data_IF_529359410784
#
_entry.id   IF_529359410784
#
_cell.length_a   1.000
_cell.length_b   1.000
_cell.length_c   1.000
_cell.angle_alpha   90.00
_cell.angle_beta   90.00
_cell.angle_gamma   90.00
#
_symmetry.space_group_name_H-M   'P 1'
#
loop_
_entity.id
_entity.type
_entity.pdbx_description
1 polymer ?
#
# COMPACT_ATOMS: atom_id res chain seq x y z
N UNK A 1 -9.84 -2.49 -14.19
CA UNK A 1 -8.46 -2.45 -13.00
C UNK A 1 -8.97 -1.32 -11.96
N UNK A 2 -9.09 -1.79 -11.28
CA UNK A 2 -9.33 -1.17 -9.80
C UNK A 2 -8.30 -0.29 -9.21
N UNK A 3 -8.33 0.63 -8.78
CA UNK A 3 -7.02 1.21 -9.32
C UNK A 3 -6.58 1.41 -6.91
N UNK A 4 -5.44 1.08 -6.45
CA UNK A 4 -5.32 0.92 -5.44
C UNK A 4 -4.27 2.11 -5.01
N UNK A 5 -4.72 3.08 -3.64
CA UNK A 5 -3.59 3.75 -3.37
C UNK A 5 -2.43 3.37 -2.79
N UNK A 6 -0.91 3.19 -2.73
CA UNK A 6 -0.30 3.01 -1.96
C UNK A 6 0.80 4.20 -1.41
N UNK A 7 1.22 4.12 -0.05
CA UNK A 7 2.39 4.44 0.53
C UNK A 7 3.46 3.68 0.80
N UNK A 8 4.85 4.57 -0.08
CA UNK A 8 5.86 4.46 -0.16
C UNK A 8 6.55 5.18 0.54
N UNK A 9 7.57 4.12 1.66
CA UNK A 9 8.35 5.12 2.80
C UNK A 9 9.92 4.66 2.32
N UNK A 10 10.77 5.67 2.18
CA UNK A 10 11.82 5.77 2.11
C UNK A 10 12.58 5.51 3.66
N UNK A 11 13.65 4.23 3.71
CA UNK A 11 14.05 4.01 4.87
C UNK A 11 15.89 3.90 4.92
N UNK A 12 16.23 3.78 5.90
CA UNK A 12 18.31 4.00 5.58
C UNK A 12 18.28 2.93 5.00
N UNK A 13 17.94 2.05 5.07
CA UNK A 13 18.16 0.43 4.76
C UNK A 13 17.18 0.19 3.85
N UNK A 14 16.06 0.56 2.86
CA UNK A 14 15.49 0.62 2.04
C UNK A 14 13.90 1.52 1.73
N UNK A 15 13.15 0.46 1.23
CA UNK A 15 11.69 0.94 1.23
C UNK A 15 10.97 0.25 1.49
N UNK A 16 10.17 0.65 1.86
CA UNK A 16 8.88 -0.29 2.37
C UNK A 16 7.22 0.35 1.56
N UNK A 17 6.34 -0.42 0.91
CA UNK A 17 5.23 -0.41 0.42
C UNK A 17 4.23 -0.69 1.03
N UNK A 18 2.94 0.36 1.42
CA UNK A 18 1.58 -0.80 1.43
C UNK A 18 0.29 0.25 1.46
N UNK A 19 -0.78 -0.67 0.79
CA UNK A 19 -2.02 -0.18 0.29
C UNK A 19 -2.81 0.50 1.54
N UNK A 20 -3.38 2.02 0.80
CA UNK A 20 -4.64 2.16 1.88
C UNK A 20 -5.25 1.81 1.16
N UNK A 21 -6.77 1.69 2.58
CA UNK A 21 -8.05 1.19 1.72
C UNK A 21 -8.23 -0.13 1.75
N UNK A 22 -6.92 -0.85 2.17
CA UNK A 22 -7.47 -2.47 1.73
C UNK A 22 -7.70 -3.12 3.08
N UNK A 23 -8.35 -4.41 3.31
CA UNK A 23 -8.60 -4.74 4.39
C UNK A 23 -7.26 -6.14 4.50
N UNK A 24 -6.90 -6.38 5.73
CA UNK A 24 -5.56 -7.30 5.55
C UNK A 24 -4.12 -6.29 5.99
N UNK A 25 -3.65 -7.26 5.97
CA UNK A 25 -2.19 -6.79 6.02
C UNK A 25 -1.93 -7.39 4.78
N UNK A 26 -1.22 -5.83 3.85
CA UNK A 26 0.07 -6.30 2.93
C UNK A 26 1.09 -5.23 2.89
N UNK A 27 2.15 -5.85 2.67
CA UNK A 27 3.18 -5.08 2.32
C UNK A 27 4.19 -5.45 1.26
N UNK A 28 5.13 -4.13 1.01
CA UNK A 28 6.23 -5.06 0.39
C UNK A 28 7.67 -4.07 0.06
N UNK A 29 8.67 -4.46 0.24
CA UNK A 29 9.71 -4.27 0.48
C UNK A 29 11.35 -4.19 -0.93
N UNK A 30 11.84 -3.30 -0.88
CA UNK A 30 12.20 -3.36 -1.89
C UNK A 30 13.76 -2.49 -1.57
N UNK A 31 14.94 -2.34 -2.78
CA UNK A 31 16.06 -1.67 -2.52
C UNK A 31 15.91 -0.02 -3.15
N UNK A 32 14.29 0.17 -3.86
CA UNK A 32 14.16 1.03 -4.50
C UNK A 32 12.83 1.20 -4.21
N UNK A 33 12.49 2.59 -4.90
CA UNK A 33 10.84 2.89 -5.00
C UNK A 33 10.31 1.92 -5.89
N UNK A 34 10.66 1.76 -7.23
CA UNK A 34 10.29 0.37 -8.03
C UNK A 34 10.17 -0.81 -7.35
N UNK A 35 11.43 -0.86 -6.81
CA UNK A 35 10.95 -2.40 -6.41
C UNK A 35 10.17 -2.31 -5.26
N UNK A 36 9.78 -1.65 -4.11
CA UNK A 36 9.00 -1.90 -3.16
C UNK A 36 7.42 -1.48 -3.66
N UNK A 37 7.09 -1.12 -4.69
CA UNK A 37 6.01 -0.58 -5.36
C UNK A 37 5.77 -2.14 -6.25
N UNK A 38 6.40 -2.51 -6.92
CA UNK A 38 6.22 -3.96 -7.69
C UNK A 38 6.18 -4.62 -6.75
N UNK A 39 6.73 -5.04 -4.81
CA UNK A 39 6.75 -5.82 -4.41
C UNK A 39 5.01 -5.74 -4.10
N UNK A 40 4.57 -4.89 -3.45
CA UNK A 40 3.67 -4.39 -3.20
C UNK A 40 1.83 -4.92 -4.29
N UNK A 41 2.56 -4.41 -5.79
CA UNK A 41 1.67 -4.80 -6.26
C UNK A 41 1.40 -6.64 -6.57
N UNK A 42 2.25 -6.86 -6.74
CA UNK A 42 2.42 -8.43 -6.30
C UNK A 42 1.81 -8.99 -5.11
N UNK A 43 2.14 -8.48 -3.67
CA UNK A 43 1.48 -9.19 -2.80
C UNK A 43 0.08 -8.69 -2.56
N UNK A 44 -0.55 -7.58 -3.16
CA UNK A 44 -1.94 -7.16 -3.44
C UNK A 44 -2.41 -7.98 -4.48
N UNK A 45 -2.00 -8.74 -5.69
CA UNK A 45 -2.45 -9.45 -6.71
C UNK A 45 -2.37 -10.85 -5.69
N UNK A 46 -1.83 -11.41 -4.67
CA UNK A 46 -2.00 -12.53 -4.27
C UNK A 46 -3.09 -12.50 -3.27
N UNK A 47 -2.98 -11.53 -2.60
CA UNK A 47 -4.18 -11.14 -1.38
C UNK A 47 -5.36 -11.05 -2.20
N UNK A 48 -5.36 -10.34 -3.48
CA UNK A 48 -7.14 -10.60 -3.75
C UNK A 48 -7.48 -11.98 -4.23
N UNK A 49 -6.46 -12.45 -4.79
CA UNK A 49 -6.67 -13.82 -5.14
C UNK A 49 -7.17 -15.13 -4.27
N UNK A 50 -6.06 -15.18 -2.94
CA UNK A 50 -6.83 -15.16 -1.61
C UNK A 50 -7.75 -15.10 -1.04
N UNK A 51 -8.67 -14.00 -1.11
CA UNK A 51 -9.54 -13.47 0.06
C UNK A 51 -10.69 -12.65 -0.80
N UNK A 52 -10.15 -12.46 -2.23
CA UNK A 52 -11.24 -12.11 -3.04
C UNK A 52 -11.40 -10.58 -3.15
N UNK A 53 -12.55 -9.96 -4.36
CA UNK A 53 -12.16 -8.38 -4.14
C UNK A 53 -13.00 -7.79 -3.15
N UNK A 54 -13.22 -8.54 -2.39
CA UNK A 54 -14.30 -7.62 -1.21
C UNK A 54 -13.14 -7.00 -0.10
N UNK A 55 -11.75 -7.55 -0.46
CA UNK A 55 -10.50 -6.76 0.30
C UNK A 55 -10.78 -5.33 0.25
N UNK A 56 -10.95 -4.96 -1.26
CA UNK A 56 -10.92 -3.70 -1.57
C UNK A 56 -11.83 -2.53 -1.25
N UNK A 57 -12.96 -3.39 -0.35
CA UNK A 57 -14.40 -2.49 -0.12
C UNK A 57 -14.18 -2.41 1.43
N UNK A 58 -13.40 -1.41 1.68
CA UNK A 58 -13.05 -1.30 3.11
C UNK A 58 -14.94 -1.06 3.84
N UNK A 59 -14.94 -0.90 4.93
CA UNK A 59 -16.11 -0.29 5.65
C UNK A 59 -16.04 1.69 5.75
N UNK A 60 -15.30 1.75 5.69
CA UNK A 60 -14.72 3.18 6.04
C UNK A 60 -14.72 4.05 4.59
N UNK A 61 -15.07 5.36 4.44
CA UNK A 61 -15.03 6.29 3.09
C UNK A 61 -13.52 6.10 2.97
N UNK A 62 -13.61 6.01 1.37
CA UNK A 62 -11.70 6.25 0.68
C UNK A 62 -11.03 7.28 1.33
N UNK A 63 -9.82 7.28 1.35
CA UNK A 63 -9.29 7.98 1.85
C UNK A 63 -8.73 8.63 0.02
N UNK A 64 -9.09 9.97 -0.52
CA UNK A 64 -8.83 10.66 -1.82
C UNK A 64 -7.49 10.71 -1.75
N UNK A 65 -7.28 11.57 -0.59
CA UNK A 65 -5.36 11.80 -0.96
C UNK A 65 -4.89 11.56 0.56
N UNK A 66 -3.57 11.54 0.21
CA UNK A 66 -3.02 10.90 1.76
C UNK A 66 -1.11 11.89 1.36
N UNK A 67 -0.90 12.46 3.03
CA UNK A 67 0.46 13.74 2.63
C UNK A 67 1.04 13.35 3.84
N UNK A 68 2.55 13.73 3.57
CA UNK A 68 3.34 13.79 4.75
C UNK A 68 3.77 15.03 5.13
N UNK A 69 3.62 15.29 6.25
CA UNK A 69 3.92 16.95 6.93
C UNK A 69 4.62 16.53 8.30
N UNK A 70 5.67 17.48 8.47
CA UNK A 70 6.21 18.08 9.74
C UNK A 70 5.16 19.12 10.50
N UNK A 71 5.19 18.68 11.79
CA UNK A 71 4.76 19.39 12.83
C UNK A 71 5.75 19.97 13.75
N UNK A 72 5.62 21.36 14.18
CA UNK A 72 6.50 21.75 14.90
C UNK A 72 5.61 21.41 16.19
N UNK A 73 6.15 20.72 17.61
CA UNK A 73 5.50 20.71 18.64
C UNK A 73 6.68 21.34 19.64
#
# INVERSE_FOLDING_TARGET
MKQVKVIIEKHPDGYVAYPVGVKGVVVGEGNSYEDALHDVQFALKFHLETFGADVLDGDEPPILEAFVAEASV
#
